data_IF_081048633226
#
_entry.id   IF_081048633226
#
_cell.length_a   1.000
_cell.length_b   1.000
_cell.length_c   1.000
_cell.angle_alpha   90.00
_cell.angle_beta   90.00
_cell.angle_gamma   90.00
#
_symmetry.space_group_name_H-M   'P 1'
#
loop_
_entity.id
_entity.type
_entity.pdbx_description
1 polymer ?
#
# COMPACT_ATOMS: atom_id res chain seq x y z
N UNK A 1 -3.47 4.62 5.04
CA UNK A 1 -3.30 3.59 6.16
C UNK A 1 -4.08 2.58 6.10
N UNK A 2 -3.67 0.97 5.41
CA UNK A 2 -4.50 0.15 5.89
C UNK A 2 -4.46 -0.35 6.84
N UNK A 3 -6.14 -1.16 7.33
CA UNK A 3 -6.56 -1.76 8.65
C UNK A 3 -5.46 -2.43 9.43
N UNK A 4 -4.78 -3.32 8.81
CA UNK A 4 -3.60 -4.48 9.40
C UNK A 4 -2.33 -3.34 10.06
N UNK A 5 -2.07 -2.39 9.12
CA UNK A 5 -0.86 -1.75 9.32
C UNK A 5 -1.26 -0.92 10.85
N UNK A 6 -2.46 0.08 10.95
CA UNK A 6 -3.07 0.88 11.68
C UNK A 6 -3.36 -0.11 13.14
N UNK A 7 -3.58 -1.50 13.35
CA UNK A 7 -3.68 -2.43 14.08
C UNK A 7 -2.08 -2.41 14.68
N UNK A 8 -1.29 -2.84 13.68
CA UNK A 8 0.17 -3.22 14.07
C UNK A 8 0.40 -2.01 14.95
N UNK A 9 0.51 -0.85 14.14
CA UNK A 9 1.14 0.56 15.08
C UNK A 9 0.68 0.56 16.54
N UNK A 10 -1.06 0.53 16.69
CA UNK A 10 -1.38 0.47 17.99
C UNK A 10 -1.19 -0.57 18.87
N UNK A 11 -0.68 -1.63 18.51
CA UNK A 11 -0.21 -2.86 19.35
C UNK A 11 0.91 -2.34 19.34
N UNK A 12 1.90 -1.98 18.95
CA UNK A 12 3.10 -2.05 19.44
C UNK A 12 3.55 -1.00 20.53
N UNK A 13 2.69 -0.20 20.81
CA UNK A 13 2.06 0.63 21.52
C UNK A 13 1.85 0.14 22.77
N UNK A 14 1.16 -0.73 22.75
CA UNK A 14 0.74 -1.69 23.95
C UNK A 14 1.57 -2.57 24.51
N UNK A 15 2.56 -3.45 23.33
CA UNK A 15 3.57 -4.37 23.99
C UNK A 15 4.70 -3.52 24.83
N UNK A 16 4.88 -2.16 24.46
CA UNK A 16 5.82 -1.60 24.95
C UNK A 16 5.60 -0.61 26.51
N UNK A 17 4.42 -0.88 26.85
CA UNK A 17 3.38 -0.87 28.29
C UNK A 17 4.52 -1.61 29.40
N UNK A 18 4.98 -3.07 28.88
CA UNK A 18 5.47 -3.61 29.80
C UNK A 18 6.65 -2.81 30.15
N UNK A 19 7.71 -2.95 29.04
CA UNK A 19 8.89 -2.04 29.05
C UNK A 19 8.57 -0.93 29.91
N UNK A 20 8.14 -0.13 29.66
CA UNK A 20 7.94 0.83 30.76
C UNK A 20 7.52 1.41 31.75
N UNK A 21 6.36 -0.30 31.98
CA UNK A 21 5.96 -0.44 33.51
C UNK A 21 7.29 -0.88 34.40
N UNK A 22 8.32 -1.71 33.64
CA UNK A 22 9.43 -2.49 34.52
C UNK A 22 10.33 -1.26 34.89
N UNK A 23 10.59 -0.06 34.24
CA UNK A 23 11.65 0.90 34.33
C UNK A 23 10.99 1.92 35.40
N UNK A 24 11.65 2.95 35.93
CA UNK A 24 11.73 3.68 37.44
C UNK A 24 10.37 5.15 36.48
N UNK A 25 9.70 5.26 36.70
CA UNK A 25 8.52 6.12 36.54
C UNK A 25 9.15 7.52 35.89
N UNK A 26 8.52 8.46 35.39
CA UNK A 26 9.16 9.09 34.67
C UNK A 26 10.32 9.28 33.96
N UNK A 27 11.20 8.30 33.41
CA UNK A 27 12.27 8.07 32.73
C UNK A 27 12.10 8.36 31.19
N UNK A 28 13.20 8.08 30.47
CA UNK A 28 13.30 9.00 29.16
C UNK A 28 12.38 7.30 27.94
N UNK A 29 12.19 6.70 28.63
CA UNK A 29 11.55 5.26 28.09
C UNK A 29 10.11 5.73 28.25
N UNK A 30 9.58 6.28 29.33
CA UNK A 30 8.43 6.60 29.49
C UNK A 30 8.19 8.13 28.66
N UNK A 31 8.70 9.36 28.95
CA UNK A 31 8.40 9.75 28.01
C UNK A 31 8.71 10.12 26.44
N UNK A 32 9.77 8.80 25.92
CA UNK A 32 9.61 8.76 24.69
C UNK A 32 8.21 7.86 24.52
N UNK A 33 7.83 6.82 25.14
CA UNK A 33 6.67 6.23 24.82
C UNK A 33 4.93 6.87 24.80
N UNK A 34 5.70 7.54 25.69
CA UNK A 34 3.99 8.91 25.68
C UNK A 34 4.02 9.90 24.36
N UNK A 35 5.22 10.35 24.06
CA UNK A 35 5.46 11.15 23.01
C UNK A 35 5.01 10.40 21.70
N UNK A 36 5.60 9.22 21.53
CA UNK A 36 5.72 7.73 20.45
C UNK A 36 3.93 7.85 20.21
N UNK A 37 3.34 6.98 21.17
CA UNK A 37 2.23 6.70 21.14
C UNK A 37 1.34 7.80 20.93
N UNK A 38 1.09 9.18 21.22
CA UNK A 38 0.44 10.07 20.92
C UNK A 38 0.57 10.84 19.51
N UNK A 39 2.15 10.77 18.76
CA UNK A 39 1.96 10.63 17.25
C UNK A 39 1.57 9.99 16.43
N UNK A 40 1.47 8.84 17.11
CA UNK A 40 0.66 6.98 16.15
C UNK A 40 -0.28 7.44 16.82
N UNK A 41 -0.94 7.38 17.69
CA UNK A 41 -2.59 8.23 17.45
C UNK A 41 -3.12 9.32 16.75
N UNK A 42 -2.60 10.53 16.27
CA UNK A 42 -2.50 11.21 15.31
C UNK A 42 -2.40 10.92 13.82
N UNK A 43 -1.34 9.90 13.68
CA UNK A 43 -1.10 9.38 12.33
C UNK A 43 -2.51 8.37 12.01
N UNK A 44 -2.83 7.48 13.02
CA UNK A 44 -3.99 6.46 12.74
C UNK A 44 -5.13 7.16 12.81
N UNK A 45 -5.42 8.06 13.37
CA UNK A 45 -6.60 9.27 13.47
C UNK A 45 -6.59 10.32 13.32
N UNK A 46 -6.94 10.59 12.06
CA UNK A 46 -6.51 12.23 11.39
C UNK A 46 -7.45 12.95 12.26
N UNK A 47 -8.33 12.54 12.66
CA UNK A 47 -9.51 13.38 14.04
C UNK A 47 -8.82 13.19 15.40
N UNK A 48 -8.04 13.92 15.89
CA UNK A 48 -7.28 14.27 16.46
C UNK A 48 -7.62 14.03 17.96
N UNK A 49 -9.15 13.22 18.01
CA UNK A 49 -10.03 12.63 19.35
C UNK A 49 -9.25 11.99 20.37
N UNK A 50 -8.69 10.68 19.46
CA UNK A 50 -8.06 9.81 20.60
C UNK A 50 -6.98 10.06 20.82
N UNK A 51 -5.88 11.01 20.16
CA UNK A 51 -4.25 11.83 20.83
C UNK A 51 -4.93 12.49 21.92
N UNK A 52 -5.97 13.52 21.97
CA UNK A 52 -6.71 14.21 22.93
C UNK A 52 -6.90 13.47 24.64
N UNK A 53 -7.81 12.48 24.13
CA UNK A 53 -8.25 11.71 25.22
C UNK A 53 -7.09 10.85 26.01
N UNK A 54 -6.08 10.47 25.19
CA UNK A 54 -5.08 9.36 25.47
C UNK A 54 -4.03 10.42 26.70
N UNK A 55 -4.15 12.01 26.18
CA UNK A 55 -3.41 12.98 26.64
C UNK A 55 -4.15 13.51 27.92
N UNK A 56 -5.19 13.07 28.14
CA UNK A 56 -6.09 13.23 29.16
C UNK A 56 -6.09 11.97 30.53
N UNK A 57 -5.25 11.47 30.33
CA UNK A 57 -4.68 10.30 30.99
C UNK A 57 -3.72 10.85 32.34
N UNK A 58 -4.09 10.64 33.09
CA UNK A 58 -3.25 11.25 34.57
C UNK A 58 -2.39 9.65 35.28
N UNK A 59 -1.00 10.16 35.13
CA UNK A 59 0.11 9.10 35.42
C UNK A 59 0.38 9.57 36.84
N UNK A 60 0.02 10.87 36.82
CA UNK A 60 0.18 10.75 38.52
C UNK A 60 -1.17 11.32 39.24
N UNK A 61 -1.10 11.49 40.74
CA UNK A 61 -2.02 11.92 41.40
C UNK A 61 -2.62 13.23 41.43
N UNK A 62 -4.16 13.54 41.53
CA UNK A 62 -4.25 14.60 41.52
C UNK A 62 -3.76 15.99 42.30
N UNK A 63 -3.78 15.56 43.28
CA UNK A 63 -3.04 16.98 44.69
C UNK A 63 -1.62 16.39 45.19
N UNK A 64 -1.09 17.92 45.36
CA UNK A 64 0.34 17.82 46.02
C UNK A 64 0.27 17.63 47.43
N UNK A 65 0.15 16.13 47.73
CA UNK A 65 -0.10 16.37 49.04
C UNK A 65 1.14 15.28 49.06
N UNK A 66 2.10 15.01 50.22
CA UNK A 66 2.86 14.01 50.86
C UNK A 66 2.75 12.72 50.80
N UNK A 67 2.67 12.11 49.10
CA UNK A 67 2.38 11.15 48.71
C UNK A 67 3.58 9.91 48.96
N UNK A 68 3.23 9.10 49.74
CA UNK A 68 4.49 7.75 49.52
C UNK A 68 4.84 7.41 48.52
N UNK A 69 5.59 6.93 48.40
CA UNK A 69 6.14 6.43 46.67
C UNK A 69 5.10 5.39 45.94
N UNK A 70 5.08 4.65 47.39
CA UNK A 70 3.54 3.72 46.89
C UNK A 70 2.37 4.40 46.01
N UNK A 71 2.01 5.32 46.86
CA UNK A 71 0.74 5.66 46.05
C UNK A 71 1.06 6.64 44.64
N UNK A 72 2.07 7.07 44.41
CA UNK A 72 2.79 7.18 43.45
C UNK A 72 2.70 6.36 42.56
N UNK A 73 3.29 4.97 42.73
CA UNK A 73 3.27 3.82 42.02
C UNK A 73 2.14 3.21 41.51
N UNK A 74 1.26 3.47 41.97
CA UNK A 74 0.19 2.93 41.67
C UNK A 74 -1.34 3.84 40.83
N UNK A 75 -0.66 5.40 41.04
CA UNK A 75 -1.43 6.03 40.38
C UNK A 75 -0.37 5.95 38.53
N UNK A 76 0.60 5.48 38.75
CA UNK A 76 1.13 5.89 37.45
C UNK A 76 1.28 3.97 36.60
N UNK A 77 1.03 2.73 37.55
CA UNK A 77 0.49 1.87 36.79
C UNK A 77 -1.42 1.96 36.41
N UNK A 78 -2.07 2.75 36.96
CA UNK A 78 -3.51 2.64 37.01
C UNK A 78 -3.62 4.02 35.76
N UNK A 79 -2.48 4.82 35.10
CA UNK A 79 -2.32 5.28 33.93
C UNK A 79 -1.78 4.63 32.95
N UNK A 80 -0.77 3.67 33.18
CA UNK A 80 -0.45 2.71 32.19
C UNK A 80 -1.81 1.56 31.56
N UNK A 81 -2.52 1.06 32.81
CA UNK A 81 -3.74 0.23 32.54
C UNK A 81 -5.07 1.18 31.52
N UNK A 82 -4.91 2.36 32.15
CA UNK A 82 -5.89 3.28 31.26
C UNK A 82 -5.25 3.37 30.10
N UNK A 83 -4.11 3.64 30.04
CA UNK A 83 -3.52 4.04 28.10
C UNK A 83 -3.92 2.65 27.47
N UNK A 84 -3.78 1.37 28.10
CA UNK A 84 -3.88 0.04 27.56
C UNK A 84 -5.18 0.22 27.10
N UNK A 85 -6.23 0.13 28.16
CA UNK A 85 -7.49 0.45 27.94
C UNK A 85 -8.05 0.82 26.99
N UNK A 86 -7.75 2.53 26.33
CA UNK A 86 -8.17 3.12 25.39
C UNK A 86 -7.57 2.56 23.76
N UNK A 87 -6.21 2.06 23.80
CA UNK A 87 -5.31 1.68 22.86
C UNK A 87 -6.05 0.05 22.47
N UNK A 88 -6.82 -0.40 23.03
CA UNK A 88 -7.42 -1.54 23.03
C UNK A 88 -8.60 -1.35 22.21
N UNK A 89 -9.50 -0.09 22.74
CA UNK A 89 -10.45 0.54 22.82
C UNK A 89 -10.04 1.13 20.73
N UNK A 90 -9.32 1.50 20.34
CA UNK A 90 -8.67 2.01 19.56
C UNK A 90 -8.54 0.94 18.36
N UNK A 91 -7.98 -0.49 18.50
CA UNK A 91 -7.95 -1.47 18.18
C UNK A 91 -9.23 -1.74 17.62
N UNK A 92 -10.76 -1.58 18.43
CA UNK A 92 -11.39 -2.55 18.26
C UNK A 92 -12.12 -1.64 17.35
N UNK A 93 -12.32 -0.31 17.34
CA UNK A 93 -12.66 0.70 16.75
C UNK A 93 -12.17 0.09 15.28
N UNK A 94 -10.93 0.41 14.83
CA UNK A 94 -10.17 -0.20 13.62
C UNK A 94 -10.80 -1.68 13.27
N UNK A 95 -10.77 -2.31 14.05
CA UNK A 95 -11.47 -3.89 13.84
C UNK A 95 -12.97 -3.71 12.97
N UNK A 96 -13.90 -3.03 14.10
CA UNK A 96 -14.99 -3.03 13.56
C UNK A 96 -15.56 -2.07 12.66
N UNK A 97 -14.95 -0.91 12.73
CA UNK A 97 -15.49 0.24 11.76
C UNK A 97 -14.78 0.54 10.29
N UNK A 98 -13.42 -0.32 10.31
CA UNK A 98 -12.32 -0.04 9.21
C UNK A 98 -13.00 -0.85 8.06
N UNK A 99 -13.43 -0.55 6.74
CA UNK A 99 -13.17 -1.85 5.88
C UNK A 99 -12.31 -2.66 5.29
N UNK A 100 -12.62 -3.38 5.56
CA UNK A 100 -10.96 -4.69 4.44
C UNK A 100 -11.02 -4.11 2.83
N UNK A 101 -11.77 -3.04 3.04
CA UNK A 101 -11.46 -2.44 1.14
C UNK A 101 -9.69 -1.72 1.69
N UNK A 102 -9.23 -2.84 2.06
CA UNK A 102 -7.45 -2.38 1.77
C UNK A 102 -7.01 -1.46 0.43
N UNK A 103 -6.75 -0.22 0.55
CA UNK A 103 -5.35 0.04 -0.14
C UNK A 103 -4.27 -0.90 0.23
N UNK A 104 -4.05 -2.05 -0.09
CA UNK A 104 -2.96 -2.45 -0.43
C UNK A 104 -1.83 -1.82 -1.29
N UNK A 105 -1.26 -0.83 -0.76
CA UNK A 105 -0.74 -0.18 -1.51
C UNK A 105 0.92 -0.86 -1.34
N UNK A 106 1.01 -1.95 -1.09
CA UNK A 106 1.78 -2.62 -1.18
C UNK A 106 1.91 -3.88 -2.54
N UNK A 107 0.65 -3.84 -3.15
CA UNK A 107 0.10 -4.53 -3.84
C UNK A 107 0.65 -3.84 -5.53
N UNK A 108 1.39 -4.43 -6.20
CA UNK A 108 2.04 -4.10 -6.88
C UNK A 108 1.71 -4.27 -8.65
N UNK A 109 1.88 -3.32 -9.79
CA UNK A 109 1.03 -4.62 -10.56
C UNK A 109 2.38 -5.12 -11.75
N UNK A 110 3.63 -4.33 -11.21
CA UNK A 110 4.41 -4.42 -11.75
C UNK A 110 6.00 -4.88 -10.52
N UNK A 111 7.00 -5.56 -10.11
CA UNK A 111 7.67 -5.75 -9.00
C UNK A 111 8.96 -4.32 -9.38
N UNK A 112 8.76 -3.94 -8.08
CA UNK A 112 10.28 -3.02 -8.25
C UNK A 112 11.85 -3.42 -8.56
N UNK A 113 11.68 -4.34 -8.88
CA UNK A 113 13.35 -5.22 -9.43
C UNK A 113 13.34 -5.20 -10.68
N UNK A 114 12.20 -4.99 -11.20
CA UNK A 114 11.67 -5.36 -12.52
C UNK A 114 12.00 -3.75 -13.36
N UNK A 115 11.09 -2.33 -12.67
CA UNK A 115 11.39 -1.37 -13.08
C UNK A 115 13.09 -0.88 -12.39
N UNK A 116 13.51 -1.30 -11.45
CA UNK A 116 14.85 -1.06 -11.47
C UNK A 116 15.66 -1.64 -12.30
N UNK A 117 15.58 -2.92 -12.88
CA UNK A 117 16.61 -3.25 -14.00
C UNK A 117 16.24 -2.87 -15.05
N UNK A 118 14.82 -2.14 -15.49
CA UNK A 118 14.94 -1.60 -16.93
C UNK A 118 15.65 -0.26 -16.63
N UNK A 119 15.78 0.81 -15.79
CA UNK A 119 16.47 2.19 -15.13
C UNK A 119 18.21 1.89 -15.30
N UNK A 120 18.31 0.59 -14.90
CA UNK A 120 20.18 0.70 -14.81
C UNK A 120 20.82 -0.24 -16.37
N UNK A 121 20.03 -0.47 -16.89
CA UNK A 121 20.39 -1.06 -18.51
C UNK A 121 20.72 0.15 -19.46
N UNK A 122 21.99 0.16 -19.51
CA UNK A 122 22.55 0.73 -20.86
C UNK A 122 22.08 0.42 -22.33
N UNK A 123 21.16 1.21 -22.72
CA UNK A 123 20.79 0.88 -24.21
C UNK A 123 20.22 2.20 -24.95
N UNK A 124 20.61 1.92 -26.34
CA UNK A 124 20.49 2.74 -27.30
C UNK A 124 19.04 3.59 -27.57
N UNK A 125 17.58 3.46 -26.26
CA UNK A 125 16.42 3.50 -26.45
C UNK A 125 16.04 4.69 -25.23
N UNK A 126 15.58 5.39 -25.48
CA UNK A 126 15.47 6.37 -24.29
C UNK A 126 14.55 5.89 -23.30
N UNK A 127 13.79 5.30 -22.46
CA UNK A 127 13.05 4.47 -21.40
C UNK A 127 11.90 5.12 -20.82
N UNK A 128 12.75 6.87 -20.95
CA UNK A 128 11.88 7.24 -19.62
C UNK A 128 10.29 7.22 -19.78
N UNK A 129 9.55 7.16 -20.66
CA UNK A 129 8.44 6.78 -20.94
C UNK A 129 7.66 5.60 -20.48
N UNK A 130 8.71 4.37 -20.87
CA UNK A 130 8.58 3.39 -20.64
C UNK A 130 8.18 2.97 -18.98
N UNK A 131 8.97 3.64 -18.27
CA UNK A 131 9.46 3.70 -16.58
C UNK A 131 8.29 4.44 -16.18
N UNK A 132 8.05 5.76 -16.44
CA UNK A 132 6.98 6.64 -16.05
C UNK A 132 5.73 5.47 -16.33
N UNK A 133 5.29 5.08 -17.46
CA UNK A 133 4.32 3.97 -17.71
C UNK A 133 4.11 2.90 -16.65
N UNK A 134 5.11 2.70 -16.18
CA UNK A 134 5.32 1.26 -15.68
C UNK A 134 5.05 1.85 -13.77
N UNK A 135 5.27 2.66 -13.64
CA UNK A 135 5.24 3.74 -11.74
C UNK A 135 4.13 3.79 -11.80
N UNK A 136 3.10 4.58 -12.84
CA UNK A 136 1.49 5.41 -13.34
C UNK A 136 0.77 4.02 -13.14
N UNK A 137 0.88 2.26 -13.53
CA UNK A 137 0.48 1.59 -13.66
C UNK A 137 0.50 0.85 -11.89
N UNK A 138 1.20 1.03 -11.57
CA UNK A 138 1.82 0.41 -10.11
C UNK A 138 0.48 1.67 -9.07
N UNK A 139 1.30 3.06 -9.54
CA UNK A 139 -0.04 3.89 -8.27
C UNK A 139 -1.29 3.45 -8.81
N UNK A 140 -1.91 3.55 -9.75
CA UNK A 140 -3.53 3.12 -10.34
C UNK A 140 -3.73 1.65 -9.87
N UNK A 141 -2.91 0.84 -9.42
CA UNK A 141 -3.41 -0.17 -9.16
C UNK A 141 -3.45 -0.48 -7.90
N UNK A 142 -2.47 -0.20 -7.49
CA UNK A 142 -3.19 0.27 -6.00
C UNK A 142 -3.85 0.65 -5.31
N UNK A 143 -3.96 1.87 -6.11
CA UNK A 143 -5.53 2.78 -5.69
C UNK A 143 -6.52 2.36 -6.45
N UNK A 144 -6.88 1.22 -7.13
CA UNK A 144 -8.23 0.76 -7.50
C UNK A 144 -8.25 1.18 -8.50
N UNK A 145 -7.74 2.79 -9.42
CA UNK A 145 -8.51 3.18 -10.28
C UNK A 145 -8.14 2.33 -11.52
N UNK A 146 -9.17 1.47 -11.96
CA UNK A 146 -9.04 0.17 -12.49
C UNK A 146 -9.11 0.58 -14.25
N UNK A 147 -9.86 1.48 -14.40
CA UNK A 147 -10.28 2.27 -15.77
C UNK A 147 -8.75 2.47 -16.45
N UNK A 148 -8.00 3.14 -15.19
CA UNK A 148 -6.46 4.06 -15.62
C UNK A 148 -5.26 2.80 -15.83
N UNK A 149 -5.55 1.63 -14.98
CA UNK A 149 -4.84 0.55 -15.07
C UNK A 149 -5.13 -0.50 -16.77
N UNK A 150 -6.61 -0.30 -17.17
CA UNK A 150 -6.47 -0.51 -18.42
C UNK A 150 -6.01 0.00 -19.42
N UNK A 151 -5.97 1.62 -19.29
CA UNK A 151 -5.74 2.08 -20.37
C UNK A 151 -4.35 2.20 -20.57
N UNK A 152 -3.56 2.34 -19.19
CA UNK A 152 -2.14 2.22 -18.80
C UNK A 152 -1.42 0.76 -19.62
N UNK A 153 -1.87 -0.24 -19.62
CA UNK A 153 -1.67 -1.57 -19.91
C UNK A 153 -1.79 -1.59 -21.55
N UNK A 154 -2.72 -1.06 -22.12
CA UNK A 154 -2.97 -0.81 -23.20
C UNK A 154 -1.89 0.49 -24.18
N UNK A 155 -1.63 1.19 -23.12
CA UNK A 155 -0.65 2.04 -23.68
C UNK A 155 0.27 1.59 -23.69
N UNK A 156 1.16 0.82 -22.71
CA UNK A 156 2.32 0.39 -22.68
C UNK A 156 2.68 -0.80 -23.87
N UNK A 157 1.57 -1.52 -24.41
CA UNK A 157 1.69 -2.79 -25.72
C UNK A 157 1.46 -1.81 -26.61
N UNK A 158 1.13 -0.54 -26.65
CA UNK A 158 1.34 0.29 -28.29
C UNK A 158 2.22 0.86 -28.11
N UNK A 159 3.33 0.95 -27.22
CA UNK A 159 4.32 1.62 -27.12
C UNK A 159 5.86 0.72 -27.17
N UNK A 160 6.02 -0.32 -27.09
CA UNK A 160 6.59 -1.27 -27.02
C UNK A 160 7.45 -1.51 -28.16
N UNK A 161 6.41 -1.72 -29.24
CA UNK A 161 6.96 -2.60 -30.54
C UNK A 161 8.03 -2.31 -30.96
N UNK A 162 8.61 -0.81 -31.12
CA UNK A 162 9.60 0.12 -31.60
C UNK A 162 11.24 -1.12 -31.12
N UNK A 163 10.70 -1.20 -29.83
CA UNK A 163 11.41 -2.28 -29.11
C UNK A 163 12.20 -3.41 -29.45
N UNK A 164 11.01 -3.64 -29.96
CA UNK A 164 10.89 -5.13 -30.38
C UNK A 164 11.60 -5.61 -32.08
N UNK A 165 11.39 -4.65 -32.65
CA UNK A 165 11.53 -4.31 -34.09
C UNK A 165 10.74 -4.95 -35.03
N UNK A 166 9.46 -4.10 -34.14
CA UNK A 166 8.25 -4.48 -35.35
C UNK A 166 7.58 -3.64 -34.83
N UNK A 167 6.01 -3.26 -35.83
CA UNK A 167 5.52 -2.27 -36.31
C UNK A 167 3.96 -1.99 -34.97
N UNK A 168 3.87 -3.10 -34.79
CA UNK A 168 2.66 -3.53 -33.75
C UNK A 168 2.98 -4.53 -33.14
N UNK A 169 2.41 -4.42 -31.91
CA UNK A 169 2.02 -5.62 -30.67
C UNK A 169 1.78 -6.52 -31.21
N UNK A 170 0.72 -6.76 -32.00
CA UNK A 170 -0.35 -7.77 -32.80
C UNK A 170 1.12 -8.77 -33.42
N UNK A 171 2.05 -7.51 -34.46
CA UNK A 171 3.13 -8.96 -35.11
C UNK A 171 4.21 -9.25 -34.16
N UNK A 172 4.55 -8.60 -33.17
CA UNK A 172 5.55 -9.14 -32.00
C UNK A 172 4.90 -10.44 -31.22
N UNK A 173 3.78 -10.19 -30.55
CA UNK A 173 2.74 -11.71 -30.13
C UNK A 173 3.04 -12.56 -31.24
N UNK A 174 2.84 -12.73 -32.82
CA UNK A 174 2.76 -13.48 -33.26
C UNK A 174 3.72 -14.17 -33.58
N UNK A 175 5.10 -13.36 -33.86
CA UNK A 175 6.17 -13.87 -33.74
C UNK A 175 7.74 -14.12 -33.00
N UNK A 176 6.91 -13.96 -31.82
CA UNK A 176 7.66 -14.22 -30.97
C UNK A 176 7.66 -15.78 -30.33
N UNK A 177 9.39 -16.25 -30.29
CA UNK A 177 9.90 -17.80 -30.25
C UNK A 177 8.37 -18.26 -29.00
N UNK A 178 8.42 -19.60 -28.45
CA UNK A 178 7.87 -20.14 -27.35
C UNK A 178 6.40 -19.79 -27.54
N UNK A 179 6.02 -21.31 -27.53
CA UNK A 179 4.60 -21.52 -27.40
C UNK A 179 4.03 -21.13 -26.46
N UNK A 180 4.08 -21.48 -25.22
CA UNK A 180 3.70 -20.32 -24.09
C UNK A 180 3.80 -18.95 -24.13
N UNK A 181 5.05 -18.50 -24.50
CA UNK A 181 5.09 -16.66 -24.66
C UNK A 181 4.60 -16.62 -25.49
N UNK A 182 4.18 -17.04 -26.72
CA UNK A 182 3.27 -16.72 -27.57
C UNK A 182 1.56 -16.38 -27.25
N UNK A 183 1.15 -17.71 -26.38
CA UNK A 183 -0.14 -17.13 -25.91
C UNK A 183 -0.17 -16.86 -24.64
N UNK A 184 0.42 -16.10 -23.88
CA UNK A 184 0.93 -14.77 -23.56
C UNK A 184 0.44 -13.56 -24.18
N UNK A 185 1.52 -13.43 -25.14
CA UNK A 185 1.58 -12.07 -25.55
C UNK A 185 0.35 -12.21 -26.20
N UNK A 186 -0.19 -13.00 -26.98
CA UNK A 186 -1.85 -13.17 -27.93
C UNK A 186 -2.45 -12.68 -26.96
N UNK A 187 -2.60 -13.17 -25.36
CA UNK A 187 -3.43 -13.52 -24.44
C UNK A 187 -3.59 -11.63 -24.34
N UNK A 188 -2.26 -11.37 -23.97
CA UNK A 188 -2.61 -9.78 -23.77
C UNK A 188 -2.94 -8.90 -24.83
N UNK A 189 -2.84 -9.00 -26.22
CA UNK A 189 -3.18 -8.25 -27.13
C UNK A 189 -4.29 -8.80 -27.51
N UNK A 190 -5.19 -9.19 -27.40
CA UNK A 190 -6.63 -9.58 -27.64
C UNK A 190 -7.52 -9.22 -26.54
N UNK A 191 -7.36 -9.42 -25.45
CA UNK A 191 -7.78 -10.09 -24.41
C UNK A 191 -7.67 -8.29 -23.67
N UNK A 192 -6.47 -7.87 -23.55
CA UNK A 192 -6.48 -6.40 -22.70
C UNK A 192 -7.69 -5.10 -23.54
N UNK A 193 -7.28 -5.43 -25.22
CA UNK A 193 -8.06 -4.65 -25.92
C UNK A 193 -8.97 -4.57 -25.56
N UNK A 194 -9.79 -6.08 -25.84
CA UNK A 194 -11.58 -5.96 -25.28
C UNK A 194 -11.87 -5.52 -24.32
N UNK A 195 -11.26 -6.12 -22.99
CA UNK A 195 -11.51 -5.11 -21.31
C UNK A 195 -11.76 -3.48 -21.64
N UNK A 196 -10.39 -2.80 -22.60
CA UNK A 196 -10.49 -1.87 -22.70
C UNK A 196 -11.29 -1.37 -23.36
N UNK A 197 -11.63 -1.82 -24.01
CA UNK A 197 -12.78 -1.57 -25.16
C UNK A 197 -14.16 -1.71 -24.46
N UNK A 198 -14.49 -1.99 -24.29
CA UNK A 198 -15.92 -2.37 -22.67
C UNK A 198 -15.75 -1.10 -22.42
N UNK A 199 -14.78 -1.44 -21.35
CA UNK A 199 -14.87 -0.30 -20.12
C UNK A 199 -14.66 0.99 -20.46
N UNK A 200 -14.21 1.54 -21.25
CA UNK A 200 -13.45 2.53 -21.75
C UNK A 200 -14.47 3.66 -22.59
N UNK A 201 -15.61 2.54 -23.16
CA UNK A 201 -16.50 3.25 -24.41
C UNK A 201 -18.03 2.89 -24.26
N UNK A 202 -18.06 2.01 -23.40
CA UNK A 202 -18.90 1.94 -22.30
C UNK A 202 -19.97 3.21 -22.18
N UNK A 203 -20.83 3.70 -22.40
CA UNK A 203 -22.06 5.11 -22.12
C UNK A 203 -22.48 4.29 -20.72
N UNK A 204 -22.64 5.78 -19.92
CA UNK A 204 -23.37 5.27 -18.68
C UNK A 204 -24.59 5.53 -18.83
N UNK A 205 -25.48 3.88 -17.99
CA UNK A 205 -26.37 3.80 -18.20
C UNK A 205 -27.07 3.32 -16.94
N UNK A 206 -28.03 2.61 -16.51
CA UNK A 206 -29.12 1.78 -15.16
C UNK A 206 -27.71 1.55 -14.29
N UNK A 207 -27.28 0.36 -14.47
CA UNK A 207 -26.62 -0.44 -13.85
C UNK A 207 -25.00 -0.80 -14.37
N UNK A 208 -24.22 -0.21 -14.13
CA UNK A 208 -22.78 -0.02 -14.54
C UNK A 208 -21.91 -1.03 -13.75
N UNK A 209 -21.60 -2.24 -13.73
CA UNK A 209 -20.57 -2.91 -13.00
C UNK A 209 -19.14 -1.68 -13.19
N UNK A 210 -18.58 -1.59 -11.56
CA UNK A 210 -17.09 -0.64 -11.95
C UNK A 210 -16.84 -2.02 -12.20
N UNK A 211 -15.26 -1.57 -12.96
CA UNK A 211 -14.13 -2.13 -13.42
C UNK A 211 -13.48 -2.87 -12.25
N UNK A 212 -13.35 -4.79 -12.25
CA UNK A 212 -12.97 -5.04 -11.11
C UNK A 212 -11.42 -5.68 -11.23
N UNK A 213 -10.82 -5.53 -10.10
CA UNK A 213 -9.47 -5.86 -10.05
C UNK A 213 -8.72 -7.31 -11.45
N UNK A 214 -9.60 -8.16 -11.36
CA UNK A 214 -9.90 -9.61 -12.12
C UNK A 214 -9.81 -9.06 -13.63
N UNK A 215 -10.70 -8.34 -14.01
CA UNK A 215 -10.67 -7.61 -15.17
C UNK A 215 -9.56 -7.37 -16.04
N UNK A 216 -8.96 -6.68 -15.15
CA UNK A 216 -8.03 -5.45 -15.46
C UNK A 216 -5.98 -5.90 -14.98
N UNK A 217 -6.19 -7.75 -14.52
CA UNK A 217 -5.73 -8.68 -14.51
C UNK A 217 -4.54 -9.38 -15.42
N UNK A 218 -3.53 -8.50 -15.84
CA UNK A 218 -2.73 -8.94 -16.50
C UNK A 218 -1.17 -8.95 -16.57
N UNK A 219 -0.81 -8.66 -14.91
CA UNK A 219 0.60 -9.01 -14.35
C UNK A 219 1.18 -9.78 -14.76
N UNK A 220 1.38 -10.73 -15.06
CA UNK A 220 1.57 -12.28 -15.44
C UNK A 220 2.55 -11.61 -16.74
N UNK A 221 1.46 -11.15 -17.88
CA UNK A 221 2.01 -11.07 -18.79
C UNK A 221 2.59 -9.65 -19.14
N UNK A 222 2.66 -9.09 -18.55
CA UNK A 222 2.77 -7.64 -18.50
C UNK A 222 4.70 -7.87 -18.05
N UNK A 223 4.72 -8.68 -16.88
CA UNK A 223 6.29 -9.08 -16.51
C UNK A 223 6.59 -9.64 -17.63
N UNK A 224 6.35 -10.90 -18.12
CA UNK A 224 7.22 -11.39 -19.42
C UNK A 224 7.11 -10.48 -20.53
N UNK A 225 6.60 -9.21 -20.70
CA UNK A 225 6.83 -8.62 -21.83
C UNK A 225 8.12 -7.74 -21.58
N UNK A 226 8.24 -7.17 -20.05
CA UNK A 226 9.26 -6.50 -19.75
C UNK A 226 10.11 -7.34 -19.26
N UNK A 227 10.20 -8.63 -19.19
CA UNK A 227 11.76 -9.12 -19.36
C UNK A 227 11.82 -9.86 -21.07
N UNK A 228 11.19 -9.58 -21.66
CA UNK A 228 11.60 -10.15 -23.29
C UNK A 228 12.16 -8.25 -23.36
N UNK A 229 11.28 -7.39 -23.71
CA UNK A 229 12.44 -6.17 -23.47
C UNK A 229 13.61 -5.80 -22.92
N UNK A 230 13.61 -6.42 -21.49
CA UNK A 230 15.13 -6.71 -21.02
C UNK A 230 16.13 -7.21 -21.90
N UNK A 231 15.50 -8.57 -22.17
CA UNK A 231 17.00 -9.16 -22.75
C UNK A 231 16.95 -8.83 -24.30
N UNK A 232 15.97 -8.19 -25.13
CA UNK A 232 16.22 -7.24 -26.25
C UNK A 232 17.03 -6.27 -26.35
N UNK A 233 17.41 -5.75 -25.28
CA UNK A 233 17.88 -4.27 -25.32
C UNK A 233 19.43 -4.22 -24.22
N UNK A 234 19.77 -5.63 -23.40
CA UNK A 234 20.52 -5.98 -22.48
C UNK A 234 21.51 -6.72 -23.54
#
# INVERSE_FOLDING_TARGET
MNKTKAKEIIKQQIDQIKCVAAEKRYRYAFEKWFRDTRADLEHVFPAKRHSVDFSKIRFSPRRKVDLTENERQEAYEYGLERSKALLDSCINEIEKFWDEEDFDFLEKYISDEKIEQLKEIETGFDLSKLLELCRELNINYSTRNYYAVIMLVRTIIDHVPPIMDCKSFGQYANEVKGNTLKKMMLRLEDQSRKVADILLHEQIGKKHPVPTKQQVDFRSEIGFLLDEVIKRIS
#
